data_IF_238603351977
#
_entry.id   IF_238603351977
#
_cell.length_a   1.000
_cell.length_b   1.000
_cell.length_c   1.000
_cell.angle_alpha   90.00
_cell.angle_beta   90.00
_cell.angle_gamma   90.00
#
_symmetry.space_group_name_H-M   'P 1'
#
loop_
_entity.id
_entity.type
_entity.pdbx_description
1 polymer ?
#
# COMPACT_ATOMS: atom_id res chain seq x y z
N UNK A 1 -19.27 2.23 2.89
CA UNK A 1 -19.01 1.18 2.24
C UNK A 1 -17.62 0.43 2.03
N UNK A 2 -17.35 -0.89 2.53
CA UNK A 2 -16.53 -1.64 2.43
C UNK A 2 -16.05 -2.28 1.24
N UNK A 3 -14.75 -1.38 0.93
CA UNK A 3 -14.03 -1.30 -0.41
C UNK A 3 -13.39 -2.71 -0.50
N UNK A 4 -13.03 -3.47 -2.03
CA UNK A 4 -12.53 -4.64 -2.16
C UNK A 4 -11.40 -4.60 -1.12
N UNK A 5 -10.79 -3.88 -1.28
CA UNK A 5 -8.89 -3.27 -0.38
C UNK A 5 -9.46 -3.29 1.11
N UNK A 6 -10.05 -3.06 1.42
CA UNK A 6 -10.74 -3.07 3.33
C UNK A 6 -10.89 -4.19 3.61
N UNK A 7 -11.70 -5.43 2.39
CA UNK A 7 -12.31 -6.50 2.42
C UNK A 7 -11.22 -7.51 2.99
N UNK A 8 -9.56 -7.01 1.97
CA UNK A 8 -9.04 -8.12 1.77
C UNK A 8 -7.96 -8.76 2.93
N UNK A 9 -7.39 -7.39 3.22
CA UNK A 9 -6.72 -7.28 4.61
C UNK A 9 -7.56 -7.34 5.90
N UNK A 10 -8.41 -7.64 6.22
CA UNK A 10 -9.45 -7.57 7.20
C UNK A 10 -8.57 -9.33 8.22
N UNK A 11 -8.56 -10.43 6.58
CA UNK A 11 -7.82 -11.71 7.19
C UNK A 11 -6.58 -11.72 7.58
N UNK A 12 -6.13 -11.24 6.85
CA UNK A 12 -4.84 -11.27 6.75
C UNK A 12 -3.53 -10.38 7.35
N UNK A 13 -4.01 -9.25 7.63
CA UNK A 13 -3.08 -8.34 8.65
C UNK A 13 -3.99 -7.47 9.89
N UNK A 14 -5.14 -8.23 10.33
CA UNK A 14 -5.68 -7.49 11.25
C UNK A 14 -4.80 -7.10 12.00
N UNK A 15 -4.13 -7.76 12.98
CA UNK A 15 -2.71 -7.35 14.14
C UNK A 15 -2.52 -6.04 13.38
N UNK A 16 -1.99 -5.80 12.61
CA UNK A 16 -1.03 -4.81 11.95
C UNK A 16 -1.75 -3.81 12.58
N UNK A 17 -3.25 -3.59 11.83
CA UNK A 17 -4.77 -2.77 11.67
C UNK A 17 -4.87 -2.97 13.30
N UNK A 18 -5.12 -3.58 13.80
CA UNK A 18 -5.49 -3.12 15.28
C UNK A 18 -4.25 -2.52 16.23
N UNK A 19 -3.08 -2.74 15.90
CA UNK A 19 -1.82 -2.26 16.20
C UNK A 19 -1.61 -0.52 16.31
N UNK A 20 -1.57 -0.41 15.39
CA UNK A 20 -1.30 1.52 14.57
C UNK A 20 -3.00 1.83 14.86
N UNK A 21 -3.96 1.26 14.97
CA UNK A 21 -5.73 1.90 15.18
C UNK A 21 -5.62 2.20 13.11
N UNK A 22 -6.86 1.75 12.88
CA UNK A 22 -7.33 2.26 11.57
C UNK A 22 -7.71 3.25 11.14
N UNK A 23 -8.03 4.58 12.05
CA UNK A 23 -8.26 5.18 11.81
C UNK A 23 -7.09 6.32 11.67
N UNK A 24 -5.97 5.75 11.83
CA UNK A 24 -4.58 6.37 11.76
C UNK A 24 -4.25 6.87 10.18
N UNK A 25 -4.92 5.53 9.60
CA UNK A 25 -4.55 5.61 8.30
C UNK A 25 -5.80 6.53 6.96
N UNK A 26 -7.59 6.61 7.82
CA UNK A 26 -8.15 7.09 7.19
C UNK A 26 -8.05 8.61 8.00
N UNK A 27 -8.01 9.17 9.05
CA UNK A 27 -7.81 10.43 9.74
C UNK A 27 -7.70 11.57 8.72
N UNK A 28 -6.60 11.29 8.04
CA UNK A 28 -6.26 12.55 6.79
C UNK A 28 -6.21 12.13 5.15
N UNK A 29 -6.92 11.32 4.95
CA UNK A 29 -6.62 9.94 3.32
C UNK A 29 -8.02 9.26 3.38
N UNK A 30 -8.29 9.51 1.97
CA UNK A 30 -10.04 8.63 1.95
C UNK A 30 -9.51 7.77 0.98
N UNK A 31 -9.81 6.37 1.07
CA UNK A 31 -9.85 5.61 -0.08
C UNK A 31 -10.40 6.11 -1.91
N UNK A 32 -8.97 5.96 -2.47
CA UNK A 32 -9.53 5.90 -3.50
C UNK A 32 -10.40 5.44 -4.33
N UNK A 33 -11.15 6.72 -5.34
CA UNK A 33 -12.12 5.84 -5.76
C UNK A 33 -11.72 5.79 -7.57
N UNK A 34 -11.68 4.23 -7.71
CA UNK A 34 -11.11 3.75 -8.63
C UNK A 34 -11.76 3.92 -10.13
N UNK A 35 -12.72 4.27 -10.29
CA UNK A 35 -13.65 5.42 -11.48
C UNK A 35 -12.48 6.08 -11.92
N UNK A 36 -12.19 6.92 -11.40
CA UNK A 36 -10.58 7.81 -12.11
C UNK A 36 -10.06 7.44 -12.71
N UNK A 37 -9.52 6.29 -12.34
CA UNK A 37 -8.16 5.22 -13.33
C UNK A 37 -9.00 5.08 -14.75
N UNK A 38 -10.07 4.95 -14.55
CA UNK A 38 -10.83 4.68 -15.88
C UNK A 38 -11.60 5.52 -16.88
N UNK A 39 -11.24 6.64 -16.32
CA UNK A 39 -11.36 8.03 -17.09
C UNK A 39 -10.22 8.61 -17.68
N UNK A 40 -8.95 7.29 -17.66
CA UNK A 40 -7.86 7.72 -18.40
C UNK A 40 -8.00 6.78 -19.60
N UNK A 41 -7.42 6.82 -20.71
CA UNK A 41 -7.53 5.57 -21.86
C UNK A 41 -6.38 4.37 -21.44
N UNK A 42 -6.95 2.99 -22.03
CA UNK A 42 -6.11 2.08 -21.83
C UNK A 42 -5.05 2.38 -21.81
N UNK A 43 -4.12 2.90 -22.63
CA UNK A 43 -3.24 2.93 -22.83
C UNK A 43 -2.04 3.76 -22.50
N UNK A 44 -2.74 4.50 -20.99
CA UNK A 44 -2.27 4.99 -20.10
C UNK A 44 -2.29 4.74 -18.64
N UNK A 45 -2.70 3.92 -18.89
CA UNK A 45 -2.77 3.01 -17.71
C UNK A 45 -1.94 1.49 -17.19
N UNK A 46 -1.26 1.04 -16.25
CA UNK A 46 -0.35 -0.37 -16.23
C UNK A 46 -0.73 -0.88 -14.81
N UNK A 47 -0.17 -1.51 -14.67
CA UNK A 47 -0.01 -2.61 -13.75
C UNK A 47 0.85 -2.18 -12.34
N UNK A 48 1.10 -2.33 -11.59
CA UNK A 48 2.04 -1.28 -10.83
C UNK A 48 2.24 -2.56 -9.44
N UNK A 49 3.31 -3.37 -9.31
CA UNK A 49 3.72 -3.75 -8.47
C UNK A 49 5.02 -3.50 -7.53
N UNK A 50 4.81 -3.98 -6.24
CA UNK A 50 6.32 -4.13 -5.34
C UNK A 50 6.57 -5.31 -5.09
N UNK A 51 7.84 -5.65 -5.18
CA UNK A 51 8.80 -6.89 -4.52
C UNK A 51 9.56 -6.34 -3.38
N UNK A 52 9.32 -7.37 -2.41
CA UNK A 52 9.57 -7.41 -0.99
C UNK A 52 10.56 -8.73 -0.65
N UNK A 53 11.61 -8.70 -0.04
CA UNK A 53 12.13 -10.14 1.07
C UNK A 53 11.25 -10.67 1.26
N UNK A 54 11.36 -12.31 0.93
CA UNK A 54 10.21 -13.48 0.79
C UNK A 54 9.80 -13.29 2.50
N UNK A 55 9.98 -12.93 3.07
CA UNK A 55 9.77 -12.78 4.51
C UNK A 55 8.55 -12.17 4.80
N UNK A 56 7.94 -11.12 4.18
CA UNK A 56 7.25 -10.47 4.17
C UNK A 56 5.94 -10.84 2.68
N UNK A 57 4.84 -11.09 3.49
CA UNK A 57 3.36 -12.21 3.17
C UNK A 57 2.27 -10.97 3.67
N UNK A 58 1.51 -11.74 2.25
CA UNK A 58 0.59 -10.98 3.15
C UNK A 58 -0.68 -11.28 3.98
N UNK A 59 0.16 -12.13 5.11
CA UNK A 59 -0.22 -12.94 6.44
C UNK A 59 0.12 -11.72 7.51
N UNK A 60 1.25 -10.73 7.32
CA UNK A 60 2.26 -9.87 7.86
C UNK A 60 2.74 -8.62 7.59
N UNK A 61 2.39 -8.75 6.44
CA UNK A 61 2.19 -7.23 5.97
C UNK A 61 1.03 -6.23 4.90
N UNK A 62 0.68 -4.96 5.30
CA UNK A 62 0.45 -3.92 4.56
C UNK A 62 1.07 -3.12 3.24
N UNK A 63 0.60 -2.86 2.28
CA UNK A 63 0.87 -2.21 1.25
C UNK A 63 0.12 -1.08 0.62
N UNK A 64 0.31 -0.23 1.14
CA UNK A 64 -0.47 1.03 0.62
C UNK A 64 -0.06 1.94 -0.59
N UNK A 65 -0.53 2.28 -1.75
CA UNK A 65 -0.29 3.30 -2.85
C UNK A 65 -0.99 4.22 -2.26
N UNK A 66 -0.42 5.34 -2.17
CA UNK A 66 -0.86 6.84 -1.50
C UNK A 66 -0.61 7.95 -2.74
N UNK A 67 -1.88 8.41 -3.31
CA UNK A 67 -1.52 9.09 -4.23
C UNK A 67 -1.68 10.36 -3.96
N UNK A 68 -0.47 11.08 -3.89
CA UNK A 68 -0.29 12.52 -3.69
C UNK A 68 -1.35 13.55 -3.99
N UNK A 69 -1.40 13.45 -5.01
CA UNK A 69 -2.36 14.67 -5.02
C UNK A 69 -3.61 14.35 -5.00
N UNK A 70 -4.07 13.43 -4.82
CA UNK A 70 -5.67 13.07 -4.45
C UNK A 70 -5.44 12.56 -2.79
N UNK A 71 -5.12 13.10 -1.91
CA UNK A 71 -4.87 12.79 -0.69
C UNK A 71 -5.42 11.33 -0.55
N UNK A 72 -5.55 10.33 -1.25
CA UNK A 72 -6.39 9.09 -1.21
C UNK A 72 -5.14 8.05 -1.15
N UNK A 73 -5.74 6.60 -0.83
CA UNK A 73 -5.22 5.48 -0.65
C UNK A 73 -5.47 4.38 -1.06
N UNK A 74 -5.06 3.53 -1.45
CA UNK A 74 -5.40 2.12 -2.29
C UNK A 74 -4.47 0.79 -1.35
N UNK A 75 -4.68 -0.04 -0.85
CA UNK A 75 -3.90 -1.23 -0.31
C UNK A 75 -3.82 -1.93 -2.24
N UNK A 76 -2.91 -2.61 -1.68
CA UNK A 76 -2.12 -3.08 -2.47
C UNK A 76 -2.09 -4.99 -2.17
N UNK A 77 -2.54 -5.99 -3.12
CA UNK A 77 -2.44 -7.38 -3.15
C UNK A 77 -1.46 -8.05 -3.09
N UNK A 78 -0.65 -8.41 -2.37
CA UNK A 78 0.05 -9.76 -1.85
C UNK A 78 -0.38 -10.40 -2.70
N UNK A 79 0.48 -11.27 -3.50
CA UNK A 79 0.49 -12.11 -4.87
C UNK A 79 1.22 -13.37 -4.47
N UNK A 80 0.37 -14.55 -3.69
CA UNK A 80 0.78 -15.59 -3.25
C UNK A 80 2.37 -16.27 -4.59
N UNK A 81 1.80 -16.56 -5.68
CA UNK A 81 2.43 -17.12 -6.61
C UNK A 81 3.46 -16.13 -7.15
N UNK A 82 3.43 -14.70 -7.37
CA UNK A 82 4.71 -13.78 -7.76
C UNK A 82 5.48 -13.43 -6.48
N UNK A 83 5.07 -13.51 -4.99
CA UNK A 83 5.72 -12.72 -4.11
C UNK A 83 5.58 -11.38 -3.84
N UNK A 84 4.44 -10.35 -4.72
CA UNK A 84 4.69 -9.22 -5.01
C UNK A 84 3.58 -8.52 -4.45
N UNK A 85 3.81 -7.86 -4.11
CA UNK A 85 2.25 -6.79 -3.63
C UNK A 85 1.84 -6.01 -5.02
N UNK A 86 0.60 -6.07 -5.62
CA UNK A 86 0.23 -5.37 -6.32
C UNK A 86 -0.88 -4.50 -6.57
N UNK A 87 -1.24 -3.47 -6.85
CA UNK A 87 -2.84 -2.83 -7.15
C UNK A 87 -3.60 -4.25 -8.19
N UNK A 88 -4.74 -3.70 -7.63
CA UNK A 88 -5.60 -4.83 -7.87
C UNK A 88 -5.96 -5.25 -8.88
N UNK A 89 -6.27 -4.09 -9.60
CA UNK A 89 -7.12 -3.38 -11.14
C UNK A 89 -6.04 -3.58 -11.98
N UNK A 90 -5.03 -3.45 -12.01
CA UNK A 90 -4.00 -3.44 -13.21
C UNK A 90 -4.14 -2.20 -14.06
N UNK A 91 -4.61 -1.16 -13.28
CA UNK A 91 -5.28 0.01 -14.29
C UNK A 91 -4.42 1.97 -13.65
N UNK A 92 -3.24 1.34 -12.72
CA UNK A 92 -2.89 2.70 -12.40
C UNK A 92 -2.51 3.55 -13.44
N UNK A 93 -3.11 5.02 -13.50
CA UNK A 93 -3.05 5.75 -14.64
C UNK A 93 -0.98 6.04 -14.40
N UNK A 94 -0.87 5.92 -15.70
CA UNK A 94 1.20 6.80 -16.04
C UNK A 94 0.60 7.93 -15.62
N UNK A 95 1.95 8.37 -14.60
CA UNK A 95 2.37 9.97 -14.21
C UNK A 95 1.83 9.84 -13.40
N UNK A 96 1.16 9.37 -12.58
CA UNK A 96 0.42 9.69 -11.30
C UNK A 96 2.36 9.79 -10.14
N UNK A 97 1.66 10.68 -9.17
CA UNK A 97 2.65 11.55 -8.12
C UNK A 97 2.18 9.77 -7.03
N UNK A 98 2.86 9.13 -6.80
CA UNK A 98 2.43 8.13 -5.67
C UNK A 98 3.35 8.00 -4.32
N UNK A 99 2.99 7.60 -3.31
CA UNK A 99 4.02 6.92 -2.25
C UNK A 99 3.75 5.48 -1.50
N UNK A 100 4.29 4.95 -1.77
CA UNK A 100 4.32 3.48 -1.56
C UNK A 100 4.26 3.24 0.11
N UNK A 101 3.97 2.44 0.87
CA UNK A 101 4.31 2.28 2.31
C UNK A 101 4.09 1.19 2.63
N UNK A 102 5.13 1.01 3.48
CA UNK A 102 5.13 -1.17 3.64
C UNK A 102 4.99 -0.67 5.22
N UNK A 103 4.14 -1.89 5.81
CA UNK A 103 4.34 -2.22 7.21
C UNK A 103 3.54 -3.40 7.28
N UNK A 104 5.04 -3.80 8.16
CA UNK A 104 4.56 -5.01 8.67
C UNK A 104 4.98 -5.61 10.01
N UNK A 105 4.09 -6.32 10.54
CA UNK A 105 4.45 -7.06 12.04
C UNK A 105 5.57 -8.70 11.90
N UNK A 106 6.55 -8.50 12.14
CA UNK A 106 7.24 -9.62 12.05
C UNK A 106 7.66 -10.34 13.43
N UNK A 107 7.14 -9.80 14.81
CA UNK A 107 6.89 -10.50 16.09
C UNK A 107 6.66 -9.22 16.86
N UNK A 108 6.43 -10.00 18.36
CA UNK A 108 5.96 -9.13 19.28
C UNK A 108 6.15 -7.92 19.39
N UNK A 109 6.08 -6.94 19.03
CA UNK A 109 6.79 -5.54 19.35
C UNK A 109 7.87 -4.88 17.91
N UNK A 110 7.50 -6.20 17.64
CA UNK A 110 8.48 -5.81 16.12
C UNK A 110 8.04 -5.24 14.84
N UNK A 111 8.29 -4.37 14.57
CA UNK A 111 7.40 -3.48 13.33
C UNK A 111 8.38 -3.26 12.16
N UNK A 112 8.28 -3.69 10.87
CA UNK A 112 9.32 -2.86 9.83
C UNK A 112 8.28 -2.42 9.00
N UNK A 113 9.05 -1.21 8.57
CA UNK A 113 8.17 -0.05 7.70
C UNK A 113 9.18 0.16 6.51
N UNK A 114 8.90 0.73 5.45
CA UNK A 114 9.16 1.86 4.44
C UNK A 114 8.50 2.26 3.38
N UNK A 115 8.80 3.77 3.29
CA UNK A 115 8.20 4.57 2.54
C UNK A 115 9.31 4.99 0.95
N UNK A 116 8.16 5.25 0.19
CA UNK A 116 9.25 5.70 -0.89
C UNK A 116 7.76 5.69 -2.24
N UNK A 117 8.71 7.45 -2.38
CA UNK A 117 8.12 8.04 -3.38
C UNK A 117 8.44 7.52 -4.65
N UNK A 118 7.57 7.92 -5.91
CA UNK A 118 7.73 7.68 -7.31
C UNK A 118 6.59 7.73 -8.17
N UNK A 119 7.26 8.77 -9.28
CA UNK A 119 6.21 8.58 -10.56
C UNK A 119 6.23 7.57 -11.43
N UNK A 120 4.47 6.82 -11.93
CA UNK A 120 4.24 5.87 -12.34
C UNK A 120 4.78 6.06 -13.93
N UNK A 121 5.41 4.49 -13.82
CA UNK A 121 6.18 4.55 -15.47
C UNK A 121 5.64 3.15 -15.82
N UNK A 122 5.50 2.48 -17.04
CA UNK A 122 5.19 1.59 -17.59
C UNK A 122 5.95 0.18 -17.01
N UNK A 123 4.84 -0.78 -16.61
CA UNK A 123 5.37 -2.09 -16.46
C UNK A 123 6.20 -1.78 -14.71
N UNK A 124 5.55 -1.18 -13.98
CA UNK A 124 6.10 -0.23 -12.75
C UNK A 124 6.33 -1.00 -11.91
N UNK A 125 7.66 -1.88 -11.40
CA UNK A 125 7.53 -2.59 -10.57
C UNK A 125 9.10 -1.81 -9.36
N UNK A 126 8.81 -1.57 -8.35
CA UNK A 126 9.79 -1.19 -7.09
C UNK A 126 9.85 -2.00 -6.08
N UNK A 127 11.14 -2.19 -6.14
CA UNK A 127 12.03 -3.46 -4.79
C UNK A 127 11.73 -2.21 -3.98
N UNK A 128 11.46 -2.65 -2.74
CA UNK A 128 11.36 -1.93 -1.47
C UNK A 128 12.19 -3.05 -0.45
N UNK A 129 12.59 -2.50 0.72
CA UNK A 129 13.42 -3.43 1.57
C UNK A 129 12.64 -2.80 3.15
N UNK A 130 12.16 -3.27 3.91
CA UNK A 130 11.25 -2.62 5.03
C UNK A 130 12.31 -2.85 5.99
N UNK A 131 12.19 -1.70 6.97
CA UNK A 131 13.91 -1.95 8.00
C UNK A 131 12.62 -1.60 9.24
N UNK A 132 13.14 -1.94 10.96
CA UNK A 132 12.80 -2.00 11.91
C UNK A 132 12.57 -0.78 12.08
N UNK A 133 11.46 -0.22 12.18
CA UNK A 133 11.16 0.98 12.99
C UNK A 133 10.28 0.91 14.42
N UNK A 134 10.43 2.10 15.07
CA UNK A 134 9.95 2.02 16.56
C UNK A 134 8.67 2.72 15.80
N UNK A 135 7.57 1.91 16.79
CA UNK A 135 5.93 1.69 16.38
C UNK A 135 5.99 3.67 16.49
N UNK A 136 6.51 4.48 17.24
CA UNK A 136 5.88 5.82 17.36
C UNK A 136 6.04 6.78 16.66
N UNK A 137 7.25 6.31 15.57
CA UNK A 137 8.00 6.77 14.46
C UNK A 137 6.97 6.65 13.17
N UNK A 138 6.48 5.39 12.87
CA UNK A 138 5.71 5.07 12.18
C UNK A 138 4.24 5.73 12.41
N UNK A 139 3.86 5.53 13.37
CA UNK A 139 2.17 6.11 14.05
C UNK A 139 2.65 7.79 13.51
N UNK A 140 4.12 8.43 13.53
CA UNK A 140 3.92 9.54 13.42
C UNK A 140 4.19 10.25 11.65
N UNK A 141 4.43 9.28 10.84
CA UNK A 141 4.49 9.43 10.03
C UNK A 141 3.39 9.17 9.41
N UNK A 142 2.54 8.28 9.78
CA UNK A 142 0.94 8.06 9.00
C UNK A 142 0.10 9.01 9.12
N UNK A 143 0.31 9.68 10.39
CA UNK A 143 -0.69 10.69 10.76
C UNK A 143 -0.05 12.25 9.93
N UNK A 144 0.77 12.15 9.25
CA UNK A 144 1.28 13.00 8.32
C UNK A 144 0.75 13.26 7.21
N UNK A 145 0.89 12.37 6.39
CA UNK A 145 -0.06 11.65 5.23
C UNK A 145 -0.78 12.94 4.41
#
# INVERSE_FOLDING_TARGET
NVTNSEWWFQDSAQQIITGFGYECFTDSLDWINVDVFFEVPAEQRTAVCIDLPDEFTNTNTLVFMVFDDYKSILAMHGEAETMQFCEPYGATPLGFNVTFVVLSEMGEDSYMFAQKSAVITPGHIETITPKNTPYEEIKKYITTL
#
